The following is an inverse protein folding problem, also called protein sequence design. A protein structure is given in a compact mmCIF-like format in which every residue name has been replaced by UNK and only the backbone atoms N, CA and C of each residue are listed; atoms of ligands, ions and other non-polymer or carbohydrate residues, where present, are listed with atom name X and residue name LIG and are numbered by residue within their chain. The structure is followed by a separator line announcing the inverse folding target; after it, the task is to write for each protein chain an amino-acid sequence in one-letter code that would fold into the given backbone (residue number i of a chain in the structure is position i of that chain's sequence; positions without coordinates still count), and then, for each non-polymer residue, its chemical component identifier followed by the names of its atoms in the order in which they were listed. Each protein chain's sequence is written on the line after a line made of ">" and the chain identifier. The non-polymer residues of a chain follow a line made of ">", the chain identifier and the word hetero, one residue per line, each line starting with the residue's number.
data_IF_972107703086
#
_entry.id   IF_972107703086
#
_cell.length_a   1.000
_cell.length_b   1.000
_cell.length_c   1.000
_cell.angle_alpha   90.00
_cell.angle_beta   90.00
_cell.angle_gamma   90.00
#
_symmetry.space_group_name_H-M   'P 1'
#
loop_
_entity.id
_entity.type
_entity.pdbx_description
1 polymer ?
#
# COMPACT_ATOMS: atom_id res chain seq x y z
N UNK A 1 4.89 -20.46 -11.55
CA UNK A 1 3.98 -20.02 -9.94
C UNK A 1 3.40 -18.32 -9.61
N UNK A 2 3.80 -17.40 -10.25
CA UNK A 2 3.83 -16.18 -10.00
C UNK A 2 2.43 -15.86 -9.65
N UNK A 3 1.72 -16.09 -10.87
CA UNK A 3 0.68 -15.95 -11.02
C UNK A 3 -0.30 -17.20 -10.02
N UNK A 4 -0.23 -18.01 -9.93
CA UNK A 4 -0.58 -19.27 -8.49
C UNK A 4 -1.09 -18.55 -7.08
N UNK A 5 0.18 -17.11 -6.79
CA UNK A 5 0.48 -16.61 -6.13
C UNK A 5 -0.31 -15.15 -6.18
N UNK A 6 -0.50 -14.77 -7.29
CA UNK A 6 -1.39 -13.34 -7.41
C UNK A 6 -2.75 -13.85 -7.32
N UNK A 7 -2.98 -15.09 -7.55
CA UNK A 7 -4.50 -15.35 -7.19
C UNK A 7 -4.85 -15.99 -6.11
N UNK A 8 -3.76 -16.55 -5.15
CA UNK A 8 -4.32 -16.68 -3.87
C UNK A 8 -4.27 -15.49 -2.93
N UNK A 9 -3.81 -14.64 -3.10
CA UNK A 9 -3.74 -13.03 -2.83
C UNK A 9 -5.34 -12.52 -2.86
N UNK A 10 -5.33 -12.49 -3.94
CA UNK A 10 -6.95 -12.18 -4.10
C UNK A 10 -8.04 -13.14 -3.57
N UNK A 11 -7.61 -14.14 -3.55
CA UNK A 11 -8.83 -15.00 -2.97
C UNK A 11 -8.97 -14.73 -1.02
N UNK A 12 -7.54 -14.28 -0.99
CA UNK A 12 -7.61 -14.00 0.54
C UNK A 12 -8.19 -12.54 0.88
N UNK A 13 -8.15 -11.67 0.29
CA UNK A 13 -8.66 -9.98 -0.02
C UNK A 13 -10.26 -10.26 -0.32
N UNK A 14 -10.96 -11.02 -1.12
CA UNK A 14 -12.15 -11.51 -1.36
C UNK A 14 -12.82 -11.87 -0.15
N UNK A 15 -12.19 -12.65 0.50
CA UNK A 15 -12.72 -13.81 1.60
C UNK A 15 -12.89 -12.74 3.05
N UNK A 16 -11.90 -11.89 3.14
CA UNK A 16 -11.74 -10.74 4.02
C UNK A 16 -12.90 -9.96 3.66
N UNK A 17 -13.30 -9.20 2.56
CA UNK A 17 -13.94 -8.20 2.51
C UNK A 17 -15.58 -8.84 2.23
N UNK A 18 -15.61 -10.22 1.94
CA UNK A 18 -16.73 -10.65 2.34
C UNK A 18 -17.67 -11.07 4.02
N UNK A 19 -16.57 -11.02 4.32
CA UNK A 19 -16.82 -11.33 6.02
C UNK A 19 -16.96 -9.86 6.45
N UNK A 20 -16.80 -9.05 6.32
CA UNK A 20 -17.35 -7.78 6.47
C UNK A 20 -18.39 -6.87 5.90
N UNK A 21 -18.77 -7.68 5.01
CA UNK A 21 -19.95 -7.35 3.84
C UNK A 21 -20.90 -8.24 4.81
N UNK A 22 -20.65 -9.51 5.05
CA UNK A 22 -21.51 -10.37 5.92
C UNK A 22 -21.79 -9.85 6.94
N UNK A 23 -20.99 -8.91 8.10
CA UNK A 23 -21.46 -7.96 9.50
C UNK A 23 -22.06 -6.77 9.23
N UNK A 24 -22.33 -6.30 8.01
CA UNK A 24 -23.14 -5.06 7.37
C UNK A 24 -22.16 -4.19 7.15
N UNK A 25 -20.67 -4.57 7.35
CA UNK A 25 -19.36 -3.50 7.32
C UNK A 25 -19.71 -2.96 5.52
N UNK A 26 -20.25 -2.95 4.93
CA UNK A 26 -19.82 -2.50 3.18
C UNK A 26 -19.10 -1.82 3.01
N UNK A 27 -18.57 -0.11 3.56
CA UNK A 27 -17.52 0.34 3.69
C UNK A 27 -16.15 -0.13 3.67
N UNK A 28 -16.18 -0.84 4.81
CA UNK A 28 -14.83 -1.47 5.02
C UNK A 28 -14.46 -2.57 3.80
N UNK A 29 -15.21 -3.42 3.81
CA UNK A 29 -15.60 -4.31 2.56
C UNK A 29 -14.93 -3.97 1.32
N UNK A 30 -15.55 -2.60 0.78
CA UNK A 30 -15.44 -2.19 -0.03
C UNK A 30 -14.02 -1.35 -0.07
N UNK A 31 -13.18 -0.81 0.89
CA UNK A 31 -12.02 -0.20 1.06
C UNK A 31 -11.19 -1.51 1.01
N UNK A 32 -11.05 -2.38 1.53
CA UNK A 32 -10.07 -3.64 1.26
C UNK A 32 -10.27 -3.84 -0.20
N UNK A 33 -11.34 -4.07 -0.72
CA UNK A 33 -11.17 -4.40 -2.26
C UNK A 33 -10.23 -3.29 -3.26
N UNK A 34 -10.38 -2.27 -3.03
CA UNK A 34 -9.60 -0.56 -2.99
C UNK A 34 -8.19 -1.09 -2.81
N UNK A 35 -7.75 -1.53 -1.74
CA UNK A 35 -6.47 -1.28 -1.75
C UNK A 35 -5.56 -2.84 -2.43
N UNK A 36 -6.07 -3.57 -2.59
CA UNK A 36 -5.69 -5.09 -3.36
C UNK A 36 -5.71 -4.15 -5.39
N UNK A 37 -6.36 -2.88 -5.83
CA UNK A 37 -6.21 -2.95 -6.39
C UNK A 37 -4.80 -1.85 -6.87
N UNK A 38 -3.87 -1.52 -5.54
CA UNK A 38 -3.12 -0.78 -5.50
C UNK A 38 -1.76 -1.63 -5.52
N UNK A 39 -1.10 -2.12 -6.46
CA UNK A 39 -0.12 -3.00 -6.46
C UNK A 39 0.99 -2.13 -4.99
N UNK A 40 1.40 -3.40 -4.57
CA UNK A 40 2.37 -2.89 -3.43
C UNK A 40 3.18 -2.07 -3.86
N UNK A 41 3.85 -1.19 -3.95
CA UNK A 41 4.73 -0.41 -3.94
C UNK A 41 5.21 1.05 -3.24
N UNK A 42 4.25 1.04 -1.80
CA UNK A 42 4.48 2.41 -0.49
C UNK A 42 4.71 1.94 0.69
N UNK A 43 6.28 1.14 1.00
CA UNK A 43 6.47 0.86 2.33
C UNK A 43 6.42 2.70 2.67
N UNK A 44 5.33 2.90 3.47
CA UNK A 44 5.41 4.65 4.48
C UNK A 44 5.79 4.05 5.95
N UNK A 45 7.07 4.21 5.93
CA UNK A 45 6.95 4.52 7.53
C UNK A 45 7.10 6.06 7.71
N UNK A 46 5.95 6.87 7.92
CA UNK A 46 5.78 8.24 8.57
C UNK A 46 7.13 8.67 9.35
N UNK A 47 8.18 9.14 8.91
CA UNK A 47 8.92 9.81 10.40
C UNK A 47 10.67 9.60 9.61
N UNK A 48 11.25 10.62 8.89
CA UNK A 48 12.78 11.76 9.37
C UNK A 48 12.76 12.66 8.95
N UNK A 49 12.68 13.73 9.80
CA UNK A 49 13.60 14.26 10.70
C UNK A 49 14.59 14.46 9.83
N UNK A 50 15.08 15.97 9.77
CA UNK A 50 16.15 16.53 8.96
C UNK A 50 17.38 16.04 9.17
N UNK A 51 17.97 16.27 8.18
CA UNK A 51 19.48 17.09 8.42
C UNK A 51 20.18 17.26 7.07
N UNK A 52 19.93 19.05 7.02
CA UNK A 52 20.90 20.01 6.28
C UNK A 52 21.89 19.60 5.72
N UNK A 53 22.23 19.91 4.45
CA UNK A 53 23.47 20.18 3.86
C UNK A 53 23.47 21.08 2.72
N UNK A 54 24.12 22.37 3.25
CA UNK A 54 24.49 23.46 2.72
C UNK A 54 25.12 23.08 1.71
N UNK A 55 24.53 23.03 0.07
CA UNK A 55 25.55 22.60 -0.49
C UNK A 55 26.24 24.11 -1.13
N UNK A 56 27.21 24.23 -0.75
CA UNK A 56 27.57 25.82 -1.02
C UNK A 56 27.72 25.72 -2.55
N UNK A 57 27.03 27.29 -2.60
CA UNK A 57 27.51 27.93 -3.73
C UNK A 57 29.16 27.50 -4.71
N UNK A 58 28.70 27.73 -5.88
CA UNK A 58 29.72 27.56 -6.99
C UNK A 58 30.78 27.43 -6.80
N UNK A 59 31.16 26.42 -7.80
CA UNK A 59 32.22 26.76 -8.92
C UNK A 59 32.19 27.60 -9.76
N UNK A 60 33.00 28.06 -10.93
CA UNK A 60 34.72 27.77 -10.26
C UNK A 60 34.96 29.29 -11.24
N UNK A 61 36.02 29.92 -10.72
CA UNK A 61 37.47 30.54 -12.07
C UNK A 61 38.64 30.67 -11.54
#
# INVERSE_FOLDING_TARGET
>A
MKVLKKLAKRFETLMTATTFAEAGEFETAREILKEDAQPEGKTAPSGSGQRLYIQSCSEPR
#
